data_IF_617413064093
#
_entry.id   IF_617413064093
#
_cell.length_a   1.000
_cell.length_b   1.000
_cell.length_c   1.000
_cell.angle_alpha   90.00
_cell.angle_beta   90.00
_cell.angle_gamma   90.00
#
_symmetry.space_group_name_H-M   'P 1'
#
loop_
_entity.id
_entity.type
_entity.pdbx_description
1 polymer ?
#
# COMPACT_ATOMS: atom_id res chain seq x y z
N UNK A 1 44.40 25.26 -8.81
CA UNK A 1 45.49 24.16 -8.17
C UNK A 1 44.89 23.76 -6.66
N UNK A 2 44.51 22.39 -6.19
CA UNK A 2 43.40 22.34 -6.42
C UNK A 2 42.81 21.01 -5.12
N UNK A 3 41.76 20.86 -5.39
CA UNK A 3 41.68 19.83 -4.51
C UNK A 3 41.11 19.39 -3.26
N UNK A 4 39.95 19.18 -2.68
CA UNK A 4 39.30 17.95 -1.94
C UNK A 4 37.83 18.32 -1.69
N UNK A 5 36.61 17.70 -2.71
CA UNK A 5 35.79 17.64 -2.06
C UNK A 5 34.90 16.80 -3.29
N UNK A 6 35.58 15.45 -3.74
CA UNK A 6 35.49 14.45 -4.87
C UNK A 6 34.68 13.64 -3.80
N UNK A 7 33.61 13.13 -3.81
CA UNK A 7 33.04 12.18 -3.25
C UNK A 7 31.20 12.18 -3.16
N UNK A 8 30.68 10.91 -3.53
CA UNK A 8 29.08 11.07 -3.13
C UNK A 8 28.40 11.58 -4.55
N UNK A 9 28.65 11.74 -5.58
CA UNK A 9 27.78 11.72 -6.57
C UNK A 9 27.18 10.10 -6.73
N UNK A 10 25.80 9.64 -5.95
CA UNK A 10 25.34 8.63 -6.71
C UNK A 10 23.74 8.99 -5.60
N UNK A 11 22.87 10.05 -5.96
CA UNK A 11 22.42 10.40 -4.76
C UNK A 11 21.10 10.08 -5.45
N UNK A 12 20.01 10.00 -5.23
CA UNK A 12 18.28 10.20 -5.43
C UNK A 12 17.29 8.78 -5.80
N UNK A 13 17.69 7.93 -5.27
CA UNK A 13 16.73 7.20 -5.78
C UNK A 13 15.20 6.95 -5.38
N UNK A 14 15.05 7.54 -4.00
CA UNK A 14 13.07 7.86 -3.29
C UNK A 14 13.02 8.86 -2.72
N UNK A 15 12.59 10.00 -3.49
CA UNK A 15 11.85 11.22 -3.30
C UNK A 15 10.75 10.80 -3.17
N UNK A 16 10.27 9.71 -2.81
CA UNK A 16 8.76 9.54 -2.77
C UNK A 16 8.47 9.52 -1.09
N UNK A 17 7.56 10.86 -0.72
CA UNK A 17 6.09 11.39 -0.25
C UNK A 17 7.54 11.67 1.27
N UNK A 18 7.21 13.53 0.76
CA UNK A 18 7.82 14.25 2.14
C UNK A 18 7.71 15.75 1.51
N UNK A 19 6.62 16.18 0.94
CA UNK A 19 7.04 17.83 1.34
C UNK A 19 5.85 18.43 1.95
N UNK A 20 5.56 19.26 2.78
CA UNK A 20 4.72 20.05 3.33
C UNK A 20 4.28 20.98 2.46
N UNK A 21 2.71 21.06 2.82
CA UNK A 21 1.88 22.55 2.85
C UNK A 21 1.19 22.71 4.22
N UNK A 22 0.99 24.39 4.89
CA UNK A 22 0.55 24.67 5.67
C UNK A 22 -0.76 25.26 5.29
N UNK A 23 -1.74 23.79 5.65
CA UNK A 23 -3.30 24.48 5.70
C UNK A 23 -4.14 25.57 6.88
N UNK A 24 -4.02 26.52 6.11
CA UNK A 24 -5.10 27.42 6.62
C UNK A 24 -6.44 26.96 6.67
N UNK A 25 -7.31 27.05 8.36
CA UNK A 25 -8.39 26.11 8.11
C UNK A 25 -9.65 27.30 7.74
N UNK A 26 -10.43 26.76 6.91
CA UNK A 26 -11.67 27.09 6.69
C UNK A 26 -13.19 26.16 7.01
N UNK A 27 -13.38 26.74 8.11
CA UNK A 27 -14.46 25.81 8.19
C UNK A 27 -15.82 25.87 7.75
N UNK A 28 -16.34 25.00 7.32
CA UNK A 28 -18.32 24.83 6.65
C UNK A 28 -18.96 23.54 7.19
N UNK A 29 -19.83 24.29 7.03
CA UNK A 29 -21.06 22.87 7.96
C UNK A 29 -21.47 21.57 7.11
N UNK A 30 -21.58 20.89 8.71
CA UNK A 30 -22.26 20.00 8.53
C UNK A 30 -24.04 19.75 7.86
N UNK A 31 -23.99 18.50 7.05
CA UNK A 31 -25.35 18.20 6.24
C UNK A 31 -25.48 16.87 5.68
N UNK A 32 -25.91 16.04 5.93
CA UNK A 32 -26.82 15.11 5.16
C UNK A 32 -26.66 13.42 5.55
N UNK A 33 -27.20 12.96 6.03
CA UNK A 33 -27.58 11.18 5.81
C UNK A 33 -26.84 10.49 5.06
N UNK A 34 -26.37 9.63 5.54
CA UNK A 34 -25.70 8.52 4.91
C UNK A 34 -26.74 7.36 4.51
N UNK A 35 -27.01 6.78 3.22
CA UNK A 35 -27.94 6.03 2.43
C UNK A 35 -26.85 4.56 2.42
N UNK A 36 -27.09 3.56 2.91
CA UNK A 36 -26.47 2.43 2.80
C UNK A 36 -25.93 2.16 0.99
N UNK A 37 -24.54 1.55 0.75
CA UNK A 37 -24.51 1.71 -0.44
C UNK A 37 -25.19 0.38 -1.39
N UNK A 38 -25.35 0.66 -2.11
CA UNK A 38 -26.17 -0.87 -3.31
C UNK A 38 -25.41 -1.56 -3.71
N UNK A 39 -25.19 -2.48 -3.66
CA UNK A 39 -24.28 -4.04 -4.08
C UNK A 39 -24.16 -3.79 -5.38
N UNK A 40 -22.54 -3.71 -5.44
CA UNK A 40 -22.20 -3.49 -7.06
C UNK A 40 -21.86 -4.64 -7.92
N UNK A 41 -22.03 -4.52 -8.80
CA UNK A 41 -21.87 -5.95 -9.39
C UNK A 41 -20.19 -5.22 -10.46
N UNK A 42 -19.35 -6.22 -10.76
CA UNK A 42 -18.13 -5.69 -11.08
C UNK A 42 -18.19 -5.93 -12.26
N UNK A 43 -18.08 -4.97 -13.66
CA UNK A 43 -17.38 -5.16 -15.20
C UNK A 43 -16.09 -5.68 -14.97
N UNK A 44 -15.60 -6.84 -15.27
CA UNK A 44 -14.17 -7.72 -15.34
C UNK A 44 -13.37 -7.47 -16.67
N UNK A 45 -14.00 -6.60 -17.71
CA UNK A 45 -14.50 -6.57 -19.43
C UNK A 45 -12.69 -6.48 -19.86
N UNK A 46 -11.73 -6.44 -19.00
CA UNK A 46 -10.35 -6.36 -19.30
C UNK A 46 -9.32 -6.99 -18.63
N UNK A 47 -10.30 -8.34 -17.85
CA UNK A 47 -9.18 -9.11 -17.19
C UNK A 47 -8.58 -10.71 -17.79
N UNK A 48 -7.33 -10.15 -18.45
CA UNK A 48 -6.39 -11.26 -18.83
C UNK A 48 -6.78 -12.57 -18.33
N UNK A 49 -7.29 -13.78 -18.88
CA UNK A 49 -7.03 -14.97 -18.18
C UNK A 49 -7.42 -15.49 -16.53
N UNK A 50 -8.39 -15.33 -15.48
CA UNK A 50 -8.23 -16.06 -14.18
C UNK A 50 -7.16 -16.93 -14.43
N UNK A 51 -6.01 -16.87 -13.35
CA UNK A 51 -5.08 -17.52 -13.00
C UNK A 51 -6.06 -19.06 -12.71
N UNK A 52 -5.37 -19.75 -12.83
CA UNK A 52 -6.21 -21.55 -12.72
C UNK A 52 -5.20 -21.40 -11.25
N UNK A 53 -5.32 -21.19 -10.38
CA UNK A 53 -4.82 -21.09 -8.91
C UNK A 53 -5.50 -21.17 -7.90
N UNK A 54 -5.34 -21.88 -6.83
CA UNK A 54 -6.22 -22.85 -5.53
C UNK A 54 -6.47 -21.86 -5.16
N UNK A 55 -7.37 -20.81 -4.54
CA UNK A 55 -7.49 -19.45 -3.88
C UNK A 55 -7.84 -19.95 -2.11
N UNK A 56 -8.16 -21.20 -2.15
CA UNK A 56 -8.73 -21.98 -1.02
C UNK A 56 -7.59 -21.62 0.14
N UNK A 57 -8.47 -21.02 1.29
CA UNK A 57 -7.76 -19.98 2.48
C UNK A 57 -7.23 -18.87 2.45
N UNK A 58 -7.08 -18.45 1.20
CA UNK A 58 -6.78 -16.98 1.50
C UNK A 58 -8.04 -15.82 1.58
N UNK A 59 -7.41 -15.33 3.01
CA UNK A 59 -8.55 -14.31 4.12
C UNK A 59 -8.70 -12.76 3.35
N UNK A 60 -7.47 -12.68 2.02
CA UNK A 60 -8.15 -11.31 1.14
C UNK A 60 -9.16 -11.64 0.57
N UNK A 61 -9.60 -12.19 0.22
CA UNK A 61 -10.76 -12.80 -0.64
C UNK A 61 -11.78 -13.43 0.01
N UNK A 62 -11.80 -13.71 1.09
CA UNK A 62 -12.81 -14.72 1.71
C UNK A 62 -13.81 -13.52 2.06
N UNK A 63 -14.85 -13.73 1.76
CA UNK A 63 -16.76 -12.72 1.93
C UNK A 63 -16.95 -12.85 3.78
N UNK A 64 -16.68 -14.21 4.39
CA UNK A 64 -17.31 -13.77 5.44
C UNK A 64 -15.89 -13.20 6.57
N UNK A 65 -14.62 -13.61 5.89
CA UNK A 65 -13.73 -12.11 6.67
C UNK A 65 -13.97 -10.74 6.13
N UNK A 66 -14.37 -10.63 5.42
CA UNK A 66 -14.65 -8.74 4.68
C UNK A 66 -15.74 -8.80 5.45
N UNK A 67 -16.91 -9.36 5.38
CA UNK A 67 -17.72 -9.37 6.28
C UNK A 67 -18.00 -8.67 7.93
N UNK A 68 -17.16 -9.52 8.74
CA UNK A 68 -16.37 -9.94 9.65
C UNK A 68 -15.71 -8.45 10.23
N UNK A 69 -14.70 -8.29 8.94
CA UNK A 69 -13.74 -6.86 9.36
C UNK A 69 -13.98 -5.77 8.98
N UNK A 70 -15.45 -5.40 7.51
CA UNK A 70 -15.79 -4.14 7.38
C UNK A 70 -15.83 -3.26 8.78
N UNK A 71 -16.29 -3.04 9.84
CA UNK A 71 -16.73 -2.29 10.69
C UNK A 71 -15.32 -2.32 11.51
N UNK A 72 -14.15 -2.90 11.78
CA UNK A 72 -13.07 -2.67 11.92
C UNK A 72 -11.99 -1.62 11.28
N UNK A 73 -12.28 -2.09 9.43
CA UNK A 73 -11.81 -1.43 8.84
C UNK A 73 -12.51 0.24 8.58
N UNK A 74 -14.17 0.50 9.29
CA UNK A 74 -14.48 1.74 8.95
C UNK A 74 -14.04 2.48 10.21
N UNK A 75 -14.33 1.42 11.53
CA UNK A 75 -13.25 1.95 12.86
C UNK A 75 -12.02 2.60 12.61
N UNK A 76 -10.94 1.82 11.46
CA UNK A 76 -9.38 2.37 11.22
C UNK A 76 -9.81 3.49 10.97
N UNK A 77 -10.18 4.00 9.83
CA UNK A 77 -10.42 4.58 9.12
C UNK A 77 -10.87 6.30 10.06
N UNK A 78 -11.64 5.68 10.69
CA UNK A 78 -12.34 6.96 11.49
C UNK A 78 -11.33 6.91 12.69
N UNK A 79 -10.51 6.70 12.99
CA UNK A 79 -9.38 6.72 14.10
C UNK A 79 -9.66 6.16 15.20
N UNK A 80 -10.95 5.41 15.51
CA UNK A 80 -11.69 4.60 16.38
C UNK A 80 -10.55 2.94 16.58
N UNK A 81 -9.29 3.64 16.62
CA UNK A 81 -8.35 2.85 16.59
C UNK A 81 -8.45 1.04 17.53
N UNK A 82 -8.75 1.47 19.05
CA UNK A 82 -8.80 0.79 20.05
C UNK A 82 -9.97 -0.41 19.49
N UNK A 83 -11.00 -0.40 19.21
CA UNK A 83 -12.30 -0.58 18.55
C UNK A 83 -11.54 -1.90 17.05
N UNK A 84 -11.05 -0.68 16.20
CA UNK A 84 -10.31 -2.12 14.90
C UNK A 84 -9.38 -2.83 15.38
N UNK A 85 -8.73 -2.33 16.55
CA UNK A 85 -7.66 -3.21 16.92
C UNK A 85 -8.03 -4.56 17.22
N UNK A 86 -8.90 -4.43 18.35
CA UNK A 86 -9.95 -5.07 19.26
C UNK A 86 -10.63 -6.39 18.26
N UNK A 87 -10.93 -5.94 17.00
CA UNK A 87 -11.00 -7.24 15.43
C UNK A 87 -9.96 -7.89 15.21
N UNK A 88 -9.08 -7.13 14.70
CA UNK A 88 -7.66 -7.75 14.73
C UNK A 88 -7.33 -7.95 15.29
N UNK A 89 -6.87 -8.11 16.72
CA UNK A 89 -6.56 -9.19 17.78
C UNK A 89 -7.58 -10.41 18.03
N UNK A 90 -8.81 -10.16 17.41
CA UNK A 90 -9.39 -11.76 17.37
C UNK A 90 -9.09 -12.11 16.14
N UNK A 91 -9.19 -11.55 14.97
CA UNK A 91 -8.56 -12.64 13.36
C UNK A 91 -7.27 -12.83 13.91
N UNK A 92 -6.30 -12.42 14.36
CA UNK A 92 -5.04 -13.12 14.84
C UNK A 92 -5.06 -14.58 15.71
N UNK A 93 -6.08 -14.56 16.49
CA UNK A 93 -6.34 -15.52 17.45
C UNK A 93 -6.81 -16.65 16.93
N UNK A 94 -7.56 -16.49 15.28
CA UNK A 94 -7.87 -17.43 14.81
C UNK A 94 -7.25 -17.91 13.69
N UNK A 95 -6.16 -16.83 13.01
CA UNK A 95 -5.13 -17.09 12.21
C UNK A 95 -3.96 -16.72 12.41
N UNK A 96 -3.37 -17.28 13.64
CA UNK A 96 -2.54 -16.79 14.32
C UNK A 96 -1.02 -16.61 13.21
N UNK A 97 -1.21 -17.70 12.56
CA UNK A 97 0.30 -17.87 11.27
C UNK A 97 0.05 -16.61 10.30
N UNK A 98 -1.35 -16.71 10.27
CA UNK A 98 -1.33 -15.73 8.70
C UNK A 98 -1.20 -13.75 8.68
N UNK A 99 -0.87 -13.65 7.80
CA UNK A 99 -0.36 -12.09 7.18
C UNK A 99 -1.10 -11.01 7.98
N UNK A 100 -2.38 -11.10 7.45
CA UNK A 100 -3.33 -10.20 7.30
C UNK A 100 -3.77 -9.60 8.80
N UNK A 101 -3.51 -10.28 9.95
CA UNK A 101 -3.81 -9.44 11.19
C UNK A 101 -2.84 -9.14 11.79
N UNK A 102 -1.27 -9.37 11.35
CA UNK A 102 -0.73 -8.71 11.98
C UNK A 102 -0.29 -6.92 11.05
N UNK A 103 -0.32 -7.49 9.77
CA UNK A 103 -0.37 -6.22 9.02
C UNK A 103 -1.72 -5.16 8.93
N UNK A 104 -2.86 -5.52 9.19
CA UNK A 104 -3.44 -4.67 9.85
C UNK A 104 -3.30 -3.56 11.20
N UNK A 105 -2.83 -4.52 11.67
CA UNK A 105 -2.23 -4.03 13.13
C UNK A 105 -1.21 -2.86 12.69
N UNK A 106 0.28 -3.51 12.21
CA UNK A 106 0.75 -2.48 11.16
C UNK A 106 0.38 -1.17 10.57
N UNK A 107 -0.96 -1.34 9.98
CA UNK A 107 -1.46 -0.66 9.03
C UNK A 107 -2.40 0.64 10.27
N UNK A 108 -2.79 -0.11 11.63
CA UNK A 108 -3.63 1.18 12.70
C UNK A 108 -2.59 1.61 13.00
N UNK A 109 -0.96 1.42 13.08
CA UNK A 109 -0.21 2.83 13.48
C UNK A 109 0.51 3.42 12.50
N UNK A 110 0.56 2.59 10.87
CA UNK A 110 1.06 3.57 9.80
C UNK A 110 0.03 4.84 10.13
N UNK A 111 -1.77 4.43 10.23
CA UNK A 111 -2.36 5.64 9.76
C UNK A 111 -2.44 6.74 11.58
N UNK A 112 -2.00 5.85 12.80
CA UNK A 112 -1.25 6.95 14.15
C UNK A 112 -0.07 8.16 13.43
N UNK A 113 0.30 7.54 12.50
CA UNK A 113 1.74 8.81 12.05
C UNK A 113 1.38 9.05 11.11
N UNK A 114 0.68 8.82 10.40
CA UNK A 114 0.12 9.79 9.24
C UNK A 114 -0.22 11.28 9.79
N UNK A 115 -1.00 11.39 10.65
CA UNK A 115 -1.34 12.85 11.04
C UNK A 115 -0.41 13.51 11.74
N UNK A 116 0.52 13.11 12.41
CA UNK A 116 1.89 13.76 12.97
C UNK A 116 2.64 14.35 11.86
N UNK A 117 2.33 14.41 10.71
CA UNK A 117 3.29 14.96 10.27
C UNK A 117 4.39 14.37 10.39
N UNK A 118 4.75 13.35 10.71
CA UNK A 118 5.77 12.76 10.85
C UNK A 118 6.92 13.15 11.66
N UNK A 119 6.78 13.89 12.94
CA UNK A 119 7.51 14.12 13.52
C UNK A 119 7.73 13.65 14.60
N UNK A 120 6.99 12.70 15.16
CA UNK A 120 7.19 11.86 16.37
C UNK A 120 7.37 10.26 15.50
N UNK A 121 8.31 9.70 16.64
CA UNK A 121 8.90 7.78 16.06
C UNK A 121 7.94 7.00 17.32
N UNK A 122 6.73 8.16 17.79
CA UNK A 122 6.16 6.91 19.20
C UNK A 122 5.77 5.80 18.87
N UNK A 123 5.26 5.50 17.28
CA UNK A 123 4.86 4.42 16.49
C UNK A 123 5.63 3.41 15.58
N UNK A 124 6.68 3.60 15.44
CA UNK A 124 7.67 3.37 14.14
C UNK A 124 8.07 2.10 15.00
N UNK A 125 8.27 2.00 15.94
CA UNK A 125 9.12 0.82 16.36
C UNK A 125 7.94 -0.42 16.56
N UNK A 126 6.75 -0.16 16.81
CA UNK A 126 5.87 -0.75 16.78
C UNK A 126 5.12 -1.53 15.27
N UNK A 127 5.14 -0.35 14.50
CA UNK A 127 4.71 -0.34 13.32
C UNK A 127 5.67 -1.38 12.52
N UNK A 128 6.95 -1.25 12.29
CA UNK A 128 8.08 -2.25 12.05
C UNK A 128 8.23 -3.05 12.49
N UNK A 129 7.87 -3.52 13.75
CA UNK A 129 7.60 -4.86 14.14
C UNK A 129 6.31 -6.19 13.71
N UNK A 130 5.24 -5.46 13.18
CA UNK A 130 3.66 -5.95 12.70
C UNK A 130 4.35 -5.83 11.19
N UNK A 131 4.87 -5.05 10.26
CA UNK A 131 5.38 -5.22 9.13
C UNK A 131 6.40 -7.04 8.69
N UNK A 132 7.33 -6.72 10.18
CA UNK A 132 8.18 -7.74 10.12
C UNK A 132 7.61 -8.95 10.30
N UNK A 133 6.70 -8.96 10.88
CA UNK A 133 5.68 -10.28 11.28
C UNK A 133 4.63 -10.67 10.36
N UNK A 134 4.63 -9.38 9.67
CA UNK A 134 3.66 -9.98 9.02
C UNK A 134 4.18 -10.46 7.87
N UNK A 135 5.78 -9.92 7.01
CA UNK A 135 6.77 -10.66 5.98
C UNK A 135 7.08 -11.56 6.75
N UNK A 136 7.32 -12.19 7.74
CA UNK A 136 7.57 -13.54 8.34
C UNK A 136 6.70 -14.62 8.02
N UNK A 137 5.54 -14.20 8.11
CA UNK A 137 4.06 -15.09 8.26
C UNK A 137 3.69 -15.56 6.25
N UNK A 138 3.84 -14.38 5.68
CA UNK A 138 3.87 -14.32 4.22
C UNK A 138 4.73 -14.55 3.29
N UNK A 139 5.94 -14.78 3.71
CA UNK A 139 7.74 -15.61 3.61
C UNK A 139 7.28 -17.17 3.47
N UNK A 140 6.47 -17.57 4.82
CA UNK A 140 6.00 -18.89 5.05
C UNK A 140 5.20 -19.35 4.36
N UNK A 141 3.99 -18.38 3.96
CA UNK A 141 3.25 -19.17 2.92
C UNK A 141 3.76 -19.08 1.55
N UNK A 142 4.63 -17.96 1.06
CA UNK A 142 5.17 -18.31 -0.05
C UNK A 142 5.63 -19.44 -0.58
N UNK A 143 6.66 -19.76 0.80
CA UNK A 143 8.14 -20.99 0.39
C UNK A 143 6.78 -22.35 0.41
N UNK A 144 5.51 -22.47 1.18
CA UNK A 144 4.29 -23.56 1.61
C UNK A 144 4.33 -23.79 -0.40
N UNK A 145 3.59 -22.97 -0.55
CA UNK A 145 2.93 -22.57 -1.78
C UNK A 145 3.76 -21.61 -3.07
N UNK A 146 4.22 -21.72 -4.10
CA UNK A 146 4.89 -20.62 -4.68
C UNK A 146 3.64 -19.46 -5.41
N UNK A 147 2.79 -20.24 -5.46
CA UNK A 147 1.72 -19.82 -6.42
C UNK A 147 0.86 -18.88 -5.63
N UNK A 148 0.90 -18.96 -4.35
CA UNK A 148 0.26 -17.95 -3.18
C UNK A 148 0.03 -16.78 -3.67
N UNK A 149 -0.42 -15.91 -4.48
CA UNK A 149 -0.28 -14.87 -5.01
C UNK A 149 -1.20 -13.55 -3.87
N UNK A 150 -1.44 -14.52 -2.81
CA UNK A 150 -2.16 -13.33 -1.38
C UNK A 150 -0.28 -13.52 -0.37
N UNK A 151 0.28 -13.99 -0.28
CA UNK A 151 1.60 -14.09 0.34
C UNK A 151 2.48 -12.89 -0.20
N UNK A 152 2.30 -12.99 -1.47
CA UNK A 152 2.93 -11.69 -2.24
C UNK A 152 2.59 -10.63 -1.69
N UNK A 153 1.47 -10.48 -2.51
CA UNK A 153 0.37 -9.13 -2.50
C UNK A 153 1.07 -8.55 -0.78
N UNK A 154 0.60 -8.91 0.20
CA UNK A 154 1.09 -8.77 1.93
C UNK A 154 2.79 -8.39 1.90
N UNK A 155 3.41 -9.48 1.18
CA UNK A 155 4.68 -9.45 1.12
C UNK A 155 5.68 -7.47 0.37
N UNK A 156 4.54 -8.00 -0.46
CA UNK A 156 4.70 -6.32 -1.18
C UNK A 156 4.44 -5.10 -0.76
N UNK A 157 3.25 -5.26 -0.02
CA UNK A 157 2.60 -4.05 1.12
C UNK A 157 3.05 -3.87 2.31
N UNK A 158 3.77 -4.63 3.01
CA UNK A 158 4.41 -4.83 3.45
C UNK A 158 5.89 -3.78 3.97
N UNK A 159 6.75 -4.53 2.38
CA UNK A 159 7.53 -3.76 2.02
C UNK A 159 7.90 -2.49 1.64
N UNK A 160 6.63 -2.22 0.88
CA UNK A 160 6.53 -1.14 0.79
C UNK A 160 6.12 -0.03 1.74
N UNK A 161 5.34 -0.21 2.45
CA UNK A 161 5.15 0.30 3.69
C UNK A 161 6.32 0.91 4.55
N UNK A 162 6.82 -0.10 4.69
CA UNK A 162 8.51 -0.27 5.22
C UNK A 162 9.45 0.92 4.58
N UNK A 163 9.51 0.78 3.85
CA UNK A 163 10.11 1.70 2.48
C UNK A 163 9.54 2.96 2.74
N UNK A 164 8.28 3.42 2.70
CA UNK A 164 8.09 4.75 2.67
C UNK A 164 8.23 5.34 4.25
N UNK A 165 8.27 4.71 5.25
CA UNK A 165 8.27 4.99 6.54
C UNK A 165 9.86 5.27 6.83
N UNK A 166 10.81 4.42 5.64
CA UNK A 166 12.18 4.59 6.25
C UNK A 166 12.39 5.46 5.03
N UNK A 167 11.97 6.19 4.08
CA UNK A 167 11.71 7.77 3.39
C UNK A 167 11.62 8.48 4.45
N UNK A 168 10.48 8.77 4.73
CA UNK A 168 10.39 9.84 5.78
C UNK A 168 11.46 9.97 7.08
N UNK A 169 11.99 8.96 7.25
CA UNK A 169 12.67 9.10 8.36
C UNK A 169 14.68 9.36 7.72
N UNK A 170 14.60 9.60 6.26
CA UNK A 170 15.61 9.84 5.73
C UNK A 170 16.80 8.51 6.23
N UNK A 171 16.37 7.45 6.36
CA UNK A 171 16.85 5.98 6.16
C UNK A 171 17.17 5.43 4.48
N UNK A 172 17.77 6.27 3.89
CA UNK A 172 17.93 6.13 2.76
C UNK A 172 17.94 4.64 2.02
N UNK A 173 19.21 4.28 2.81
CA UNK A 173 19.90 2.39 2.10
C UNK A 173 18.63 1.66 2.56
N UNK A 174 17.54 1.64 3.57
CA UNK A 174 16.40 0.87 4.41
C UNK A 174 15.21 1.19 3.16
N UNK A 175 14.96 2.37 2.90
CA UNK A 175 14.00 2.75 2.08
C UNK A 175 13.98 1.72 0.86
N UNK A 176 15.52 2.21 0.23
CA UNK A 176 15.63 1.68 -1.05
C UNK A 176 15.96 0.13 -0.98
N UNK A 177 16.15 -1.12 -0.39
CA UNK A 177 16.39 -2.04 -0.07
C UNK A 177 14.75 -2.78 0.15
N UNK A 178 14.01 -1.75 0.75
CA UNK A 178 12.22 -2.55 1.17
C UNK A 178 11.93 -1.77 -0.49
N UNK A 179 12.07 -1.02 -0.80
CA UNK A 179 11.68 -0.33 -2.23
C UNK A 179 12.00 -1.96 -3.22
N UNK A 180 12.74 -2.22 -3.48
CA UNK A 180 13.50 -3.16 -4.05
C UNK A 180 12.54 -4.67 -3.92
N UNK A 181 12.44 -5.20 -2.26
CA UNK A 181 11.83 -5.96 -1.80
C UNK A 181 10.22 -5.96 -2.33
N UNK A 182 9.62 -4.62 -2.15
CA UNK A 182 7.89 -4.79 -2.42
C UNK A 182 7.96 -4.91 -3.93
N UNK A 183 8.83 -4.32 -5.24
CA UNK A 183 8.46 -4.09 -6.63
C UNK A 183 8.40 -5.87 -7.11
N UNK A 184 9.79 -6.31 -6.56
CA UNK A 184 9.73 -8.23 -6.67
C UNK A 184 8.76 -8.59 -6.29
N UNK A 185 8.27 -8.79 -5.42
CA UNK A 185 7.16 -9.49 -4.59
C UNK A 185 5.53 -8.61 -5.64
N UNK A 186 5.56 -7.34 -5.79
CA UNK A 186 4.51 -6.73 -6.91
C UNK A 186 4.33 -7.65 -7.69
N UNK A 187 5.29 -7.73 -8.27
CA UNK A 187 5.92 -8.46 -9.73
C UNK A 187 5.48 -10.09 -9.75
N UNK A 188 5.73 -10.83 -8.47
CA UNK A 188 4.97 -12.01 -8.41
C UNK A 188 3.52 -12.16 -8.09
N UNK A 189 2.58 -10.86 -7.66
CA UNK A 189 1.53 -11.12 -7.52
C UNK A 189 0.84 -10.56 -8.42
N UNK A 190 1.03 -9.97 -9.36
CA UNK A 190 0.31 -9.51 -10.53
C UNK A 190 -0.36 -10.39 -11.44
N UNK A 191 -0.08 -11.60 -11.83
CA UNK A 191 -1.25 -12.43 -12.05
C UNK A 191 -2.41 -12.84 -11.32
N UNK A 192 -2.67 -12.64 -9.95
CA UNK A 192 -3.96 -12.13 -9.19
C UNK A 192 -4.67 -10.71 -9.21
N UNK A 193 -3.84 -9.69 -10.49
CA UNK A 193 -4.61 -8.93 -10.73
C UNK A 193 -6.45 -8.91 -11.07
N UNK A 194 -6.56 -9.84 -11.69
CA UNK A 194 -7.84 -10.31 -11.92
C UNK A 194 -9.03 -10.91 -11.29
N UNK A 195 -8.21 -11.28 -9.75
CA UNK A 195 -8.88 -12.55 -8.91
C UNK A 195 -9.78 -11.07 -8.49
N UNK A 196 -9.09 -10.01 -7.86
CA UNK A 196 -9.47 -8.86 -7.06
C UNK A 196 -8.97 -7.64 -6.98
N UNK A 197 -9.97 -6.75 -7.18
CA UNK A 197 -9.59 -4.81 -6.74
C UNK A 197 -8.20 -4.68 -6.02
N UNK A 198 -8.33 -5.54 -5.11
CA UNK A 198 -7.05 -5.96 -3.93
C UNK A 198 -6.10 -5.77 -4.61
N UNK A 199 -5.78 -6.59 -5.43
CA UNK A 199 -4.42 -6.95 -6.35
C UNK A 199 -3.89 -6.18 -7.26
N UNK A 200 -4.85 -5.35 -7.59
CA UNK A 200 -4.24 -4.22 -8.85
C UNK A 200 -3.97 -3.18 -8.19
N UNK A 201 -4.05 -2.58 -6.67
CA UNK A 201 -3.74 -1.66 -6.29
C UNK A 201 -2.06 -1.60 -6.67
N UNK A 202 -1.31 -2.25 -5.96
CA UNK A 202 0.36 -2.32 -6.51
C UNK A 202 0.33 -2.01 -7.92
N UNK A 203 -0.20 -2.72 -9.08
CA UNK A 203 -0.09 -1.97 -9.99
C UNK A 203 -0.38 -0.73 -10.48
N UNK A 204 -1.45 -0.35 -9.82
CA UNK A 204 -2.09 0.80 -10.07
C UNK A 204 -0.96 2.24 -10.16
N UNK A 205 -0.45 1.90 -8.41
CA UNK A 205 0.88 2.97 -7.97
C UNK A 205 1.79 2.75 -9.26
N UNK A 206 2.14 1.78 -9.45
CA UNK A 206 3.48 1.30 -10.41
C UNK A 206 3.64 1.89 -11.79
N UNK A 207 2.09 1.84 -12.34
CA UNK A 207 1.64 2.18 -13.68
C UNK A 207 2.27 3.90 -13.47
N UNK A 208 1.07 4.49 -12.90
CA UNK A 208 1.28 5.82 -12.52
C UNK A 208 2.73 6.25 -11.94
N UNK A 209 3.44 5.68 -11.13
CA UNK A 209 4.82 6.45 -10.93
C UNK A 209 5.50 6.33 -11.64
N UNK A 210 5.70 4.98 -12.06
CA UNK A 210 6.97 4.79 -13.25
C UNK A 210 7.27 6.17 -14.10
N UNK A 211 5.46 7.08 -14.76
CA UNK A 211 6.17 7.60 -15.03
C UNK A 211 5.86 8.98 -14.65
N UNK A 212 5.81 9.53 -13.83
CA UNK A 212 5.51 10.28 -13.20
C UNK A 212 7.17 10.84 -12.69
N UNK A 213 7.66 9.87 -12.40
CA UNK A 213 8.96 9.87 -11.38
C UNK A 213 9.93 10.53 -12.40
N UNK A 214 10.28 9.75 -13.72
CA UNK A 214 11.61 10.36 -14.51
C UNK A 214 10.78 11.42 -14.62
N UNK A 215 9.78 12.36 -15.11
CA UNK A 215 9.18 13.62 -15.68
C UNK A 215 9.20 14.43 -14.36
N UNK A 216 9.04 14.68 -13.14
CA UNK A 216 9.71 15.09 -11.88
C UNK A 216 10.60 14.98 -11.27
N UNK A 217 11.73 14.03 -11.53
CA UNK A 217 13.08 13.66 -10.94
C UNK A 217 13.86 13.31 -11.90
N UNK A 218 14.26 13.59 -13.05
CA UNK A 218 15.01 13.83 -14.97
C UNK A 218 15.95 12.63 -14.14
N UNK A 219 17.36 13.04 -12.64
CA UNK A 219 17.96 12.33 -12.33
C UNK A 219 18.06 11.18 -11.84
N UNK A 220 17.18 10.36 -11.89
CA UNK A 220 16.81 8.88 -11.76
C UNK A 220 16.38 8.31 -13.14
N UNK A 221 16.03 8.80 -14.01
CA UNK A 221 15.74 8.76 -15.71
C UNK A 221 17.00 7.15 -15.88
N UNK A 222 18.21 7.20 -15.47
CA UNK A 222 19.22 6.09 -16.02
C UNK A 222 18.33 4.85 -15.24
N UNK A 223 18.34 4.99 -14.10
CA UNK A 223 17.90 4.03 -12.68
C UNK A 223 16.71 3.43 -13.18
N UNK A 224 15.74 4.00 -13.69
CA UNK A 224 14.32 3.54 -13.74
C UNK A 224 14.55 2.94 -15.60
N UNK A 225 15.16 3.13 -16.26
CA UNK A 225 15.48 2.23 -17.46
C UNK A 225 15.36 0.63 -17.05
N UNK A 226 15.86 0.78 -15.70
CA UNK A 226 15.62 -1.23 -15.72
C UNK A 226 14.47 -1.66 -15.43
N UNK A 227 13.69 -0.77 -15.20
CA UNK A 227 12.29 -1.29 -14.70
C UNK A 227 11.21 -1.08 -15.76
N UNK A 228 10.45 -1.80 -15.69
CA UNK A 228 9.23 -2.22 -16.86
C UNK A 228 8.25 -0.57 -16.89
N UNK A 229 7.95 -0.25 -18.69
CA UNK A 229 7.26 0.62 -18.65
C UNK A 229 5.72 0.68 -17.96
N UNK A 230 5.36 1.86 -17.19
CA UNK A 230 3.85 1.55 -17.09
C UNK A 230 3.24 2.39 -17.92
N UNK A 231 2.13 3.21 -17.81
CA UNK A 231 1.23 4.09 -18.11
C UNK A 231 0.50 4.67 -17.21
N UNK A 232 0.47 5.82 -17.36
CA UNK A 232 0.34 7.22 -15.97
C UNK A 232 -1.76 7.08 -16.49
N UNK A 233 -2.01 6.98 -17.57
CA UNK A 233 -3.59 6.70 -17.76
C UNK A 233 -4.22 5.41 -17.24
N UNK A 234 -3.53 4.47 -17.44
CA UNK A 234 -4.08 3.29 -17.15
C UNK A 234 -3.66 3.32 -15.31
N UNK A 235 -2.87 3.47 -14.60
CA UNK A 235 -2.49 4.03 -13.07
C UNK A 235 -3.60 4.36 -12.44
N UNK A 236 -3.69 5.77 -13.05
CA UNK A 236 -4.78 6.61 -13.04
C UNK A 236 -6.27 5.83 -12.58
N UNK A 237 -6.66 5.24 -14.43
CA UNK A 237 -7.90 4.70 -13.82
C UNK A 237 -7.82 3.31 -13.36
N UNK A 238 -7.09 2.41 -13.12
CA UNK A 238 -6.74 1.13 -12.24
C UNK A 238 -6.95 1.63 -10.55
N UNK A 239 -6.52 3.00 -10.42
CA UNK A 239 -6.72 3.50 -8.87
C UNK A 239 -7.81 4.21 -8.78
N UNK A 240 -8.81 4.51 -9.65
CA UNK A 240 -10.09 5.15 -9.74
C UNK A 240 -11.03 3.87 -9.31
N UNK A 241 -10.59 2.53 -9.97
CA UNK A 241 -11.34 1.25 -9.71
C UNK A 241 -11.09 0.47 -8.42
N UNK A 242 -9.79 0.91 -8.08
CA UNK A 242 -9.53 0.29 -6.68
C UNK A 242 -10.32 0.75 -5.59
N UNK A 243 -9.91 2.31 -5.94
CA UNK A 243 -10.79 3.54 -4.68
C UNK A 243 -12.82 2.92 -4.90
N UNK A 244 -13.24 2.99 -6.05
CA UNK A 244 -14.58 2.20 -5.93
C UNK A 244 -14.73 0.97 -5.37
N UNK A 245 -13.95 -0.12 -5.74
CA UNK A 245 -14.15 -1.42 -5.43
C UNK A 245 -13.63 -2.19 -4.89
N UNK A 246 -12.26 -1.86 -4.24
CA UNK A 246 -11.41 -2.51 -3.22
C UNK A 246 -12.17 -2.36 -1.80
N UNK A 247 -11.99 -3.56 -1.14
CA UNK A 247 -12.96 -3.71 0.41
C UNK A 247 -11.79 -2.82 1.50
N UNK A 248 -10.04 -3.75 1.50
CA UNK A 248 -8.94 -3.35 2.28
C UNK A 248 -8.37 -1.73 1.70
N UNK A 249 -8.20 -2.07 0.33
CA UNK A 249 -7.31 -1.00 -0.08
C UNK A 249 -7.76 0.02 -0.72
N UNK A 250 -8.64 0.02 -0.98
CA UNK A 250 -9.90 1.54 -1.49
C UNK A 250 -9.86 2.43 -0.62
N UNK A 251 -9.32 2.40 0.54
CA UNK A 251 -9.13 3.97 1.44
C UNK A 251 -7.64 4.14 0.71
N UNK A 252 -6.87 3.76 0.66
CA UNK A 252 -5.76 3.52 0.46
C UNK A 252 -5.69 4.33 -0.97
N UNK A 253 -6.38 3.99 -2.07
CA UNK A 253 -6.24 4.08 -3.30
C UNK A 253 -7.10 5.60 -3.28
N UNK A 254 -8.01 6.22 -2.54
CA UNK A 254 -8.65 6.96 -2.15
C UNK A 254 -7.66 7.96 -1.65
N UNK A 255 -6.82 7.94 -0.74
CA UNK A 255 -5.59 8.89 -0.34
C UNK A 255 -4.55 9.03 -1.43
N UNK A 256 -4.09 8.28 -2.12
CA UNK A 256 -3.14 7.96 -3.58
C UNK A 256 -4.13 8.98 -4.19
N UNK A 257 -4.83 8.85 -4.58
CA UNK A 257 -5.64 9.61 -6.08
C UNK A 257 -6.28 11.08 -5.53
N UNK A 258 -6.34 11.43 -4.04
CA UNK A 258 -6.13 12.52 -3.57
C UNK A 258 -4.91 13.38 -3.80
N UNK A 259 -3.95 12.81 -3.67
CA UNK A 259 -2.51 13.60 -3.54
C UNK A 259 -2.20 13.84 -4.93
N UNK A 260 -2.76 12.86 -5.91
CA UNK A 260 -1.99 12.56 -7.48
C UNK A 260 -3.23 14.05 -8.30
N UNK A 261 -3.68 13.56 -7.85
CA UNK A 261 -4.93 14.75 -8.54
C UNK A 261 -4.24 16.18 -8.26
N UNK A 262 -4.26 16.57 -6.74
CA UNK A 262 -3.78 17.72 -6.22
C UNK A 262 -2.55 18.36 -6.72
N UNK A 263 -1.68 17.61 -7.00
CA UNK A 263 -0.40 17.48 -8.11
C UNK A 263 -0.20 18.05 -9.49
N UNK A 264 -1.62 17.47 -9.87
CA UNK A 264 -1.68 17.15 -11.76
C UNK A 264 -2.47 18.33 -12.34
N UNK A 265 -3.69 18.37 -11.15
CA UNK A 265 -5.08 19.60 -11.19
C UNK A 265 -4.36 20.87 -10.12
#
# INVERSE_FOLDING_TARGET
>A
MPALFRFSRLFLLLLLLGSLAPSYAQAQDDTSRVKAPPIRNVDLSNVDVLPNTDTKGWLLLDKDIQLELDGAVQNLYNFKYDKAEKQFRSLRRRYPHHPMPYFLMGLSNWWKIMPTNFQTKQYDKIFFAYMDTANTYSEQLAKADPNNYEAYFFLSAANGFDARLNAERHNWRRATFSSKRALNYLQKSKEANGLSPEFLFGDALFNYYSIWIPENYPLLKPVLLFFPKGDKQLGLKQLRTVADNAFYTGVEAKVFLMKLLHNDE
#
